data_IF_742525593674
#
_entry.id   IF_742525593674
#
_cell.length_a   1.000
_cell.length_b   1.000
_cell.length_c   1.000
_cell.angle_alpha   90.00
_cell.angle_beta   90.00
_cell.angle_gamma   90.00
#
_symmetry.space_group_name_H-M   'P 1'
#
loop_
_entity.id
_entity.type
_entity.pdbx_description
1 polymer ?
#
# COMPACT_ATOMS: atom_id res chain seq x y z
N UNK A 1 10.37 -5.48 7.77
CA UNK A 1 8.72 -4.86 7.31
C UNK A 1 9.00 -3.72 7.21
N UNK A 2 8.70 -3.43 6.38
CA UNK A 2 8.78 -1.91 5.42
C UNK A 2 7.67 -0.92 5.83
N UNK A 3 7.68 0.05 5.87
CA UNK A 3 6.44 0.65 6.25
C UNK A 3 6.44 1.54 5.00
N UNK A 4 5.06 1.92 5.11
CA UNK A 4 4.76 2.92 3.58
C UNK A 4 3.79 3.95 4.28
N UNK A 5 3.69 4.83 3.60
CA UNK A 5 3.17 5.98 3.97
C UNK A 5 1.89 6.22 2.75
N UNK A 6 0.34 6.60 3.08
CA UNK A 6 -0.40 6.86 2.85
C UNK A 6 -1.01 8.31 2.00
N UNK A 7 -0.35 8.58 0.82
CA UNK A 7 -1.07 9.54 -0.28
C UNK A 7 -2.27 10.16 -0.62
N UNK A 8 -3.30 9.22 -1.24
CA UNK A 8 -4.78 9.57 -1.72
C UNK A 8 -5.41 8.17 -1.50
N UNK A 9 -6.56 8.51 -0.74
CA UNK A 9 -7.98 8.09 -0.39
C UNK A 9 -9.02 8.57 -1.36
N UNK A 10 -9.47 7.34 -2.21
CA UNK A 10 -10.47 7.42 -2.95
C UNK A 10 -11.63 6.31 -2.86
N UNK A 11 -12.45 6.42 -1.93
CA UNK A 11 -13.40 5.70 -1.33
C UNK A 11 -12.72 4.49 -0.80
N UNK A 12 -13.07 3.03 -1.22
CA UNK A 12 -11.95 2.03 -0.42
C UNK A 12 -11.00 2.10 -1.27
N UNK A 13 -10.40 2.70 -2.66
CA UNK A 13 -9.67 2.70 -3.22
C UNK A 13 -8.07 3.32 -2.06
N UNK A 14 -6.95 2.88 -2.11
CA UNK A 14 -5.68 3.81 -1.32
C UNK A 14 -4.49 3.35 -1.89
N UNK A 15 -4.34 4.73 -2.49
CA UNK A 15 -2.74 4.73 -2.46
C UNK A 15 -1.29 4.70 -1.68
N UNK A 16 -0.47 3.84 -1.62
CA UNK A 16 0.27 3.86 -0.79
C UNK A 16 1.56 4.10 -1.25
N UNK A 17 3.28 5.17 -1.18
CA UNK A 17 4.16 4.94 -1.24
C UNK A 17 4.97 4.23 -0.23
N UNK A 18 5.52 3.24 -1.09
CA UNK A 18 6.79 2.97 -0.24
C UNK A 18 7.94 3.11 -1.09
N UNK A 19 9.37 3.13 -0.21
CA UNK A 19 10.66 2.91 -0.74
C UNK A 19 10.81 1.83 -1.69
N UNK A 20 11.47 2.40 -2.80
CA UNK A 20 11.81 2.22 -4.17
C UNK A 20 12.22 0.26 -4.48
N UNK A 21 13.11 -0.14 -2.48
CA UNK A 21 13.52 -1.24 -2.80
C UNK A 21 12.82 -2.00 -1.76
N UNK A 22 11.26 -1.62 -1.81
CA UNK A 22 10.69 -2.54 -0.53
C UNK A 22 9.13 -2.06 -1.20
N UNK A 23 9.19 -1.84 -2.36
CA UNK A 23 7.53 -2.00 -3.11
C UNK A 23 6.71 -3.84 -2.79
N UNK A 24 5.66 -3.56 -2.21
CA UNK A 24 5.08 -4.88 -1.98
C UNK A 24 4.57 -5.45 -3.46
N UNK A 25 4.43 -6.36 -3.60
CA UNK A 25 3.80 -7.71 -4.50
C UNK A 25 2.49 -7.62 -4.89
N UNK A 26 1.53 -7.38 -5.79
CA UNK A 26 0.65 -7.62 -6.06
C UNK A 26 -0.13 -9.00 -5.33
N UNK A 27 -0.83 -8.61 -4.30
CA UNK A 27 -1.79 -9.73 -3.55
C UNK A 27 -1.21 -9.85 -2.16
N UNK A 28 -0.13 -8.53 -1.73
CA UNK A 28 0.54 -8.07 -0.78
C UNK A 28 -0.52 -7.47 0.26
N UNK A 29 -0.78 -8.18 1.39
CA UNK A 29 -1.36 -7.51 2.62
C UNK A 29 -0.46 -6.41 3.89
N UNK A 30 -1.02 -5.10 3.87
CA UNK A 30 -0.71 -4.33 4.22
C UNK A 30 -1.96 -4.14 5.26
N UNK A 31 -0.94 -3.78 6.69
CA UNK A 31 -1.70 -4.24 7.94
C UNK A 31 -1.66 -2.74 8.55
N UNK A 32 -2.52 -1.95 8.70
CA UNK A 32 -2.45 -0.90 9.60
C UNK A 32 -3.13 -1.03 11.26
N UNK A 33 -1.62 -1.38 11.75
CA UNK A 33 -1.82 -1.78 12.98
C UNK A 33 -2.78 -1.13 14.35
N UNK A 34 -2.79 -0.37 14.14
CA UNK A 34 -3.60 0.85 14.77
C UNK A 34 -5.05 0.57 14.82
N UNK A 35 -5.24 0.36 13.82
CA UNK A 35 -6.88 0.02 13.55
C UNK A 35 -7.53 -1.86 13.24
N UNK A 36 -6.17 -2.41 12.90
CA UNK A 36 -6.43 -3.93 12.52
C UNK A 36 -6.75 -4.09 11.33
N UNK A 37 -6.97 -2.93 10.31
CA UNK A 37 -7.15 -2.80 9.21
C UNK A 37 -6.55 -3.39 8.19
N UNK A 38 -7.00 -4.01 7.09
CA UNK A 38 -6.37 -4.95 6.40
C UNK A 38 -6.54 -5.01 4.59
N UNK A 39 -5.33 -4.13 4.49
CA UNK A 39 -5.54 -3.71 2.80
C UNK A 39 -4.50 -4.77 1.48
N UNK A 40 -5.42 -4.87 0.37
CA UNK A 40 -4.49 -5.92 -0.41
C UNK A 40 -4.40 -5.15 -1.84
N UNK A 41 -3.09 -5.00 -2.04
CA UNK A 41 -2.18 -4.48 -2.82
C UNK A 41 -2.61 -4.77 -4.55
N UNK A 42 -3.60 -4.28 -5.23
CA UNK A 42 -4.25 -4.89 -6.32
C UNK A 42 -3.39 -4.62 -7.68
N UNK A 43 -2.82 -3.40 -7.50
CA UNK A 43 -1.61 -2.85 -8.75
C UNK A 43 -0.41 -2.17 -8.40
N UNK A 44 0.68 -2.40 -8.90
CA UNK A 44 1.51 -1.49 -9.15
C UNK A 44 1.99 -0.08 -9.97
N UNK A 45 2.07 1.13 -9.78
CA UNK A 45 1.67 2.12 -10.47
C UNK A 45 2.73 2.80 -11.01
N UNK A 46 3.97 2.21 -10.34
CA UNK A 46 5.62 2.51 -10.13
C UNK A 46 6.08 3.83 -9.84
N UNK A 47 7.30 3.95 -9.16
CA UNK A 47 8.07 4.99 -8.84
C UNK A 47 7.73 4.85 -7.08
N UNK A 48 7.66 3.51 -6.68
CA UNK A 48 6.92 3.00 -5.47
C UNK A 48 5.62 3.27 -4.92
N UNK A 49 5.02 3.88 -5.81
CA UNK A 49 3.27 3.68 -5.18
C UNK A 49 2.56 2.26 -6.05
N UNK A 50 2.10 2.11 -4.66
CA UNK A 50 0.75 0.76 -5.02
C UNK A 50 -0.85 1.22 -4.78
N UNK A 51 -1.34 0.38 -5.41
CA UNK A 51 -3.08 1.24 -5.19
C UNK A 51 -3.60 -0.29 -4.48
N UNK A 52 -4.18 0.06 -3.32
CA UNK A 52 -5.29 -1.51 -2.70
C UNK A 52 -6.38 -0.76 -2.77
#
# INVERSE_FOLDING_TARGET
MSEGRIVQIIGAVIDVEFPRESVPRVYDALKIEETGLVLEVQQELGDGLVRT
#
